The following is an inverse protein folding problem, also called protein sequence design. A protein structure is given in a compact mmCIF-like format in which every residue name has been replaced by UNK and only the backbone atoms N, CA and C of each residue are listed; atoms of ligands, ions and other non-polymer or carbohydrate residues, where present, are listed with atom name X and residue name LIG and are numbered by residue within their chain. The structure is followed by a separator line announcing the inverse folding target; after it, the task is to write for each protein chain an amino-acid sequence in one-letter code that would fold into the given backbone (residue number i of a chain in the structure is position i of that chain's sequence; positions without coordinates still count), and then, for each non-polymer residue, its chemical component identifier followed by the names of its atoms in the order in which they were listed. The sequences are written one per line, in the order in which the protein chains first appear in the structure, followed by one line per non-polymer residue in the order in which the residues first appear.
data_IF_326830348904
#
_entry.id   IF_326830348904
#
_cell.length_a   1.000
_cell.length_b   1.000
_cell.length_c   1.000
_cell.angle_alpha   90.00
_cell.angle_beta   90.00
_cell.angle_gamma   90.00
#
_symmetry.space_group_name_H-M   'P 1'
#
loop_
_entity.id
_entity.type
_entity.pdbx_description
1 polymer ?
#
# COMPACT_ATOMS: atom_id res chain seq x y z
N UNK A 1 -42.59 11.00 10.79
CA UNK A 1 -41.91 12.16 10.62
C UNK A 1 -40.59 12.14 11.76
N UNK A 2 -39.52 11.91 11.20
CA UNK A 2 -38.25 11.20 12.41
C UNK A 2 -37.45 12.55 13.32
N UNK A 3 -37.40 12.84 14.03
CA UNK A 3 -36.95 13.76 14.66
C UNK A 3 -35.60 13.61 15.14
N UNK A 4 -34.47 14.11 13.96
CA UNK A 4 -33.10 13.78 14.36
C UNK A 4 -32.06 14.57 15.46
N UNK A 5 -32.08 14.13 16.74
CA UNK A 5 -31.50 14.74 17.46
C UNK A 5 -29.85 14.97 17.26
N UNK A 6 -29.32 15.95 16.65
CA UNK A 6 -27.61 15.84 16.45
C UNK A 6 -26.78 16.82 17.60
N UNK A 7 -25.90 16.09 17.87
CA UNK A 7 -24.82 15.88 19.02
C UNK A 7 -23.96 17.34 18.66
N UNK A 8 -23.46 17.91 19.14
CA UNK A 8 -23.09 19.17 19.59
C UNK A 8 -21.93 18.60 20.12
N UNK A 9 -20.72 19.05 19.14
CA UNK A 9 -19.51 18.55 19.48
C UNK A 9 -18.68 19.66 19.79
N UNK A 10 -18.23 19.58 21.02
CA UNK A 10 -17.30 21.34 21.30
C UNK A 10 -16.20 20.76 22.41
N UNK A 11 -14.92 21.74 22.11
CA UNK A 11 -13.44 21.23 21.49
C UNK A 11 -12.88 20.78 22.91
N UNK A 12 -11.91 19.69 23.09
CA UNK A 12 -10.85 19.50 23.66
C UNK A 12 -9.66 20.03 23.63
N UNK A 13 -8.99 21.32 24.00
CA UNK A 13 -7.85 21.72 24.30
C UNK A 13 -7.11 22.57 25.01
N UNK A 14 -7.23 21.96 26.13
CA UNK A 14 -6.36 22.34 27.59
C UNK A 14 -5.09 22.63 27.49
N UNK A 15 -4.08 23.11 26.99
CA UNK A 15 -2.90 23.93 26.92
C UNK A 15 -2.36 23.81 28.26
N UNK A 16 -1.56 22.89 28.49
CA UNK A 16 -1.24 23.39 29.80
C UNK A 16 -0.02 24.36 30.12
N UNK A 17 -0.27 25.37 30.82
CA UNK A 17 0.61 26.53 31.40
C UNK A 17 1.56 26.46 32.65
N UNK A 18 2.45 26.28 32.15
CA UNK A 18 3.75 25.84 33.11
C UNK A 18 3.85 27.47 33.75
N UNK A 19 3.78 27.68 35.01
CA UNK A 19 4.23 29.05 35.76
C UNK A 19 5.64 28.78 35.80
N UNK A 20 6.87 29.83 35.47
CA UNK A 20 7.83 30.09 35.63
C UNK A 20 7.34 31.24 36.92
N UNK A 21 8.40 30.02 38.29
CA UNK A 21 8.24 31.36 39.42
C UNK A 21 9.87 32.26 38.98
N UNK A 22 9.53 33.10 39.09
CA UNK A 22 10.68 34.16 39.18
C UNK A 22 11.01 34.68 40.20
N UNK A 23 12.57 34.07 40.68
CA UNK A 23 13.26 34.68 41.80
C UNK A 23 14.15 35.90 41.41
N UNK A 24 13.77 36.95 42.46
CA UNK A 24 14.24 38.24 42.29
C UNK A 24 15.80 38.06 43.16
N UNK A 25 16.90 38.57 42.46
CA UNK A 25 17.68 38.68 42.44
C UNK A 25 18.07 39.86 43.20
N UNK A 26 18.48 40.38 44.55
CA UNK A 26 18.90 41.49 44.94
C UNK A 26 20.37 41.15 45.65
N UNK A 27 20.67 42.81 45.34
CA UNK A 27 21.83 43.55 45.32
C UNK A 27 22.77 43.28 46.63
N UNK A 28 24.32 43.55 46.15
CA UNK A 28 25.22 43.29 46.62
C UNK A 28 25.81 44.52 47.94
N UNK A 29 26.59 44.54 48.43
CA UNK A 29 27.76 44.09 48.91
C UNK A 29 28.31 43.75 50.55
N UNK A 30 29.18 43.18 50.28
CA UNK A 30 30.71 42.99 51.34
C UNK A 30 30.49 42.40 52.74
N UNK A 31 31.07 41.22 52.78
CA UNK A 31 32.37 40.84 53.94
C UNK A 31 32.99 39.57 53.17
N UNK A 32 34.03 39.88 54.06
CA UNK A 32 35.36 38.28 53.36
C UNK A 32 34.70 37.24 53.19
N UNK A 33 34.98 36.71 52.10
CA UNK A 33 34.81 35.04 51.53
C UNK A 33 36.02 34.89 51.62
N UNK A 34 36.42 33.56 52.31
CA UNK A 34 37.19 32.74 52.49
C UNK A 34 37.50 32.40 50.86
N UNK A 35 38.94 31.61 50.37
CA UNK A 35 39.04 31.58 49.04
C UNK A 35 39.50 29.54 49.39
N UNK A 36 39.21 28.97 50.27
CA UNK A 36 39.57 27.43 50.48
C UNK A 36 38.25 27.00 50.27
N UNK A 37 36.76 27.70 50.60
CA UNK A 37 35.47 27.07 50.35
C UNK A 37 35.32 27.17 48.74
N UNK A 38 35.95 28.13 47.85
CA UNK A 38 35.88 27.97 46.98
C UNK A 38 35.93 26.91 45.34
N UNK A 39 36.62 25.54 46.19
CA UNK A 39 36.95 24.21 45.61
C UNK A 39 35.27 23.45 45.10
N UNK A 40 35.28 24.38 43.72
CA UNK A 40 34.26 23.73 42.71
C UNK A 40 33.99 22.26 42.48
N UNK A 41 35.03 21.40 43.06
CA UNK A 41 34.38 19.77 43.03
C UNK A 41 34.53 19.45 44.48
N UNK A 42 34.72 19.30 45.57
CA UNK A 42 34.74 19.49 47.02
C UNK A 42 33.12 19.04 47.46
N UNK A 43 32.46 18.15 46.86
CA UNK A 43 31.05 17.47 47.06
C UNK A 43 31.63 17.79 49.07
N UNK A 44 30.44 18.77 49.52
CA UNK A 44 30.52 18.96 50.72
C UNK A 44 30.02 17.65 51.49
N UNK A 45 30.62 16.48 52.37
CA UNK A 45 30.25 15.69 52.98
C UNK A 45 28.97 15.98 53.96
N UNK A 46 28.22 16.98 53.64
CA UNK A 46 26.68 17.04 54.33
C UNK A 46 25.97 15.61 54.47
N UNK A 47 26.08 14.96 55.90
CA UNK A 47 25.78 13.62 56.72
C UNK A 47 24.64 14.31 56.41
N UNK A 48 23.81 14.30 55.11
CA UNK A 48 22.15 14.53 55.40
C UNK A 48 21.77 12.83 56.37
N UNK A 49 21.43 13.50 57.59
CA UNK A 49 20.60 12.69 58.29
C UNK A 49 19.34 12.86 57.54
N UNK A 50 18.69 11.74 57.05
CA UNK A 50 17.92 11.47 56.54
C UNK A 50 16.68 11.64 57.83
N UNK A 51 16.33 12.88 57.84
CA UNK A 51 14.89 12.86 58.98
C UNK A 51 13.83 12.44 57.98
N UNK A 52 13.35 10.99 58.31
CA UNK A 52 11.95 10.61 57.83
C UNK A 52 11.01 12.29 58.48
N UNK A 53 10.05 12.51 56.94
CA UNK A 53 9.30 13.32 56.89
C UNK A 53 8.27 13.48 58.03
N UNK A 54 8.30 13.96 58.91
CA UNK A 54 7.15 14.09 59.79
C UNK A 54 6.09 14.20 59.24
N UNK A 55 5.56 12.71 58.87
CA UNK A 55 3.99 12.23 58.45
C UNK A 55 3.15 14.07 58.01
N UNK A 56 3.11 14.42 57.03
CA UNK A 56 2.77 15.67 56.53
C UNK A 56 1.02 15.27 56.12
N UNK A 57 -0.04 16.18 56.48
CA UNK A 57 -1.17 15.90 56.24
C UNK A 57 -1.44 15.74 54.85
N UNK A 58 -0.66 16.59 54.18
CA UNK A 58 -0.71 15.98 52.81
C UNK A 58 0.00 14.94 52.11
N UNK A 59 0.71 14.13 52.60
CA UNK A 59 1.27 12.91 52.61
C UNK A 59 0.39 11.81 52.75
N UNK A 60 -0.28 11.96 53.81
CA UNK A 60 -1.85 11.25 54.23
C UNK A 60 -2.72 11.29 53.07
N UNK A 61 -3.14 12.75 52.48
CA UNK A 61 -3.97 12.71 51.82
C UNK A 61 -3.21 12.16 50.42
N UNK A 62 -2.55 12.04 49.80
CA UNK A 62 -1.65 11.55 48.83
C UNK A 62 -1.41 9.75 49.14
N UNK A 63 -1.25 9.22 49.74
CA UNK A 63 -1.45 7.80 50.43
C UNK A 63 -2.77 7.91 50.51
N UNK A 64 -3.72 7.87 50.94
CA UNK A 64 -5.16 7.75 50.83
C UNK A 64 -5.78 7.44 49.42
N UNK A 65 -5.36 8.75 48.81
CA UNK A 65 -5.68 8.93 47.36
C UNK A 65 -5.03 7.57 46.33
N UNK A 66 -3.63 7.12 46.81
CA UNK A 66 -3.37 6.35 46.30
C UNK A 66 -3.83 4.68 46.73
N UNK A 67 -3.93 4.71 47.19
CA UNK A 67 -4.87 3.43 48.29
C UNK A 67 -6.04 3.26 47.74
N UNK A 68 -6.70 4.29 47.25
CA UNK A 68 -8.02 4.29 46.39
C UNK A 68 -8.09 3.95 45.42
N UNK A 69 -7.17 4.92 44.83
CA UNK A 69 -6.67 4.40 43.32
C UNK A 69 -6.20 2.45 42.90
N UNK A 70 -5.61 2.17 43.95
CA UNK A 70 -5.20 0.69 43.91
C UNK A 70 -6.24 -0.36 43.42
N UNK A 71 -7.39 -0.25 43.33
CA UNK A 71 -8.10 -0.97 43.08
C UNK A 71 -8.65 -0.65 41.70
N UNK A 72 -8.40 0.36 41.02
CA UNK A 72 -8.74 0.89 39.88
C UNK A 72 -7.18 -0.12 38.73
N UNK A 73 -5.97 0.43 39.23
CA UNK A 73 -4.98 0.31 38.72
C UNK A 73 -4.85 -1.44 38.06
N UNK A 74 -4.97 -1.81 39.31
CA UNK A 74 -5.27 -3.56 39.67
C UNK A 74 -6.18 -4.11 38.62
N UNK A 75 -7.47 -3.83 38.35
CA UNK A 75 -8.46 -3.82 37.24
C UNK A 75 -7.80 -3.41 35.87
N UNK A 76 -7.33 -2.59 35.80
CA UNK A 76 -6.88 -1.45 34.89
C UNK A 76 -5.57 -2.80 33.88
N UNK A 77 -4.91 -3.21 35.20
CA UNK A 77 -3.57 -3.78 34.79
C UNK A 77 -4.09 -5.53 34.12
N UNK A 78 -5.44 -5.90 35.07
CA UNK A 78 -5.91 -7.00 34.67
C UNK A 78 -6.92 -7.16 33.15
N UNK A 79 -7.16 -5.63 32.77
CA UNK A 79 -8.03 -5.85 31.48
C UNK A 79 -6.59 -5.49 30.47
N UNK A 80 -5.67 -5.04 30.79
CA UNK A 80 -4.37 -5.27 29.78
C UNK A 80 -3.90 -6.43 29.65
N UNK A 81 -3.69 -7.59 30.54
CA UNK A 81 -2.91 -8.42 30.36
C UNK A 81 -3.65 -9.57 29.96
N UNK A 82 -5.27 -9.58 30.02
CA UNK A 82 -6.59 -10.25 29.37
C UNK A 82 -5.95 -9.39 27.90
N UNK A 83 -6.24 -8.76 27.10
CA UNK A 83 -6.15 -8.21 25.58
C UNK A 83 -4.50 -8.47 25.43
N UNK A 84 -3.40 -8.66 26.37
CA UNK A 84 -2.52 -8.96 25.41
C UNK A 84 -2.54 -10.49 25.42
N UNK A 85 -3.10 -11.39 26.39
CA UNK A 85 -2.96 -12.91 26.06
C UNK A 85 -3.74 -13.07 24.95
N UNK A 86 -5.32 -12.53 25.00
CA UNK A 86 -5.60 -12.67 23.45
C UNK A 86 -5.07 -12.51 22.28
N UNK A 87 -4.75 -11.31 22.42
CA UNK A 87 -3.58 -10.75 21.20
C UNK A 87 -2.35 -12.00 20.70
N UNK A 88 -1.91 -12.25 21.97
CA UNK A 88 -0.61 -13.39 21.72
C UNK A 88 -1.34 -14.61 21.02
N UNK A 89 -2.07 -15.19 21.78
CA UNK A 89 -2.86 -16.41 21.75
C UNK A 89 -3.38 -16.54 20.18
N UNK A 90 -4.13 -14.89 19.23
CA UNK A 90 -4.24 -14.85 18.01
C UNK A 90 -2.99 -15.21 17.17
N UNK A 91 -1.94 -14.30 17.57
CA UNK A 91 -0.59 -13.68 16.84
C UNK A 91 0.00 -15.12 16.87
N UNK A 92 0.38 -16.03 17.78
CA UNK A 92 0.61 -17.44 17.94
C UNK A 92 -0.38 -18.35 16.84
N UNK A 93 -1.27 -17.96 16.30
CA UNK A 93 -2.05 -19.25 15.67
C UNK A 93 -1.61 -18.72 14.08
N UNK A 94 -1.55 -17.14 13.94
CA UNK A 94 -0.96 -16.39 12.90
C UNK A 94 0.26 -16.80 12.30
N UNK A 95 1.00 -17.17 13.00
CA UNK A 95 2.52 -16.47 13.34
C UNK A 95 3.13 -18.23 12.09
N UNK A 96 3.00 -19.30 12.50
CA UNK A 96 2.94 -20.50 12.03
C UNK A 96 2.80 -20.41 10.25
N UNK A 97 1.77 -19.93 10.36
CA UNK A 97 0.58 -19.96 8.92
C UNK A 97 1.92 -18.88 7.76
N UNK A 98 1.66 -17.69 8.62
CA UNK A 98 2.71 -16.37 7.81
C UNK A 98 3.54 -16.83 7.43
N UNK A 99 4.70 -17.56 8.38
CA UNK A 99 6.17 -18.14 8.62
C UNK A 99 6.04 -19.32 7.34
N UNK A 100 4.80 -20.04 7.24
CA UNK A 100 4.86 -21.84 6.18
C UNK A 100 4.37 -20.55 4.73
N UNK A 101 3.64 -19.50 4.52
CA UNK A 101 3.43 -19.17 3.52
C UNK A 101 4.50 -18.05 3.34
N UNK A 102 5.51 -17.48 3.90
CA UNK A 102 6.64 -17.11 3.49
C UNK A 102 7.68 -17.84 3.21
N UNK A 103 8.15 -19.13 3.81
CA UNK A 103 8.79 -20.37 3.16
C UNK A 103 8.41 -20.80 1.80
N UNK A 104 7.11 -21.16 1.62
CA UNK A 104 6.86 -21.72 0.55
C UNK A 104 6.64 -20.24 -0.70
N UNK A 105 6.54 -18.97 -0.23
CA UNK A 105 6.77 -17.90 -1.14
C UNK A 105 7.74 -17.62 -1.30
N UNK A 106 9.47 -18.22 -0.48
CA UNK A 106 11.03 -18.32 -1.28
C UNK A 106 11.26 -19.00 -1.97
N UNK A 107 10.15 -20.58 -1.91
CA UNK A 107 10.70 -21.59 -2.38
C UNK A 107 9.99 -21.64 -4.12
N UNK A 108 8.99 -21.02 -3.58
CA UNK A 108 8.43 -20.40 -5.76
C UNK A 108 9.44 -19.51 -5.77
N UNK A 109 10.05 -18.48 -5.29
CA UNK A 109 10.44 -17.82 -5.53
C UNK A 109 12.45 -17.96 -6.02
N UNK A 110 12.69 -19.07 -5.34
CA UNK A 110 13.94 -20.01 -5.88
C UNK A 110 13.47 -20.42 -7.27
N UNK A 111 12.46 -21.38 -7.23
CA UNK A 111 12.10 -22.20 -8.18
C UNK A 111 11.96 -20.97 -9.55
N UNK A 112 10.97 -20.07 -9.18
CA UNK A 112 11.13 -19.15 -10.89
C UNK A 112 12.30 -18.65 -11.13
N UNK A 113 13.50 -18.25 -10.16
CA UNK A 113 14.57 -18.17 -10.32
C UNK A 113 14.79 -18.73 -11.82
N UNK A 114 14.99 -20.29 -11.54
CA UNK A 114 15.84 -21.10 -12.26
C UNK A 114 14.83 -22.10 -12.89
N UNK A 115 13.68 -21.21 -13.54
CA UNK A 115 12.89 -22.66 -14.28
C UNK A 115 12.90 -23.42 -15.41
N UNK A 116 12.70 -24.51 -15.32
CA UNK A 116 13.15 -25.41 -16.31
C UNK A 116 11.84 -25.09 -17.60
N UNK A 117 12.46 -24.89 -18.71
CA UNK A 117 12.05 -24.02 -19.89
C UNK A 117 10.38 -25.01 -20.24
N UNK A 118 10.21 -25.89 -19.44
CA UNK A 118 8.52 -26.20 -19.94
C UNK A 118 7.74 -25.80 -18.62
N UNK A 119 8.39 -24.64 -17.49
CA UNK A 119 7.19 -24.40 -16.69
C UNK A 119 6.38 -23.63 -16.90
N UNK A 120 6.76 -22.45 -17.66
CA UNK A 120 5.79 -20.92 -17.95
C UNK A 120 5.04 -22.02 -18.66
N UNK A 121 4.81 -22.52 -19.86
CA UNK A 121 3.50 -23.19 -21.25
C UNK A 121 3.07 -23.52 -20.28
N UNK A 122 2.79 -24.68 -19.03
CA UNK A 122 2.52 -25.51 -18.23
C UNK A 122 1.23 -24.80 -17.50
N UNK A 123 2.34 -24.05 -16.37
CA UNK A 123 1.63 -23.33 -15.82
C UNK A 123 0.80 -22.31 -16.34
N UNK A 124 0.83 -21.81 -17.74
CA UNK A 124 0.10 -20.66 -18.17
C UNK A 124 -1.18 -21.53 -18.53
N UNK A 125 -0.98 -22.97 -19.53
CA UNK A 125 -1.73 -23.89 -19.98
C UNK A 125 -3.17 -23.82 -18.43
N UNK A 126 -2.73 -24.30 -17.64
CA UNK A 126 -3.32 -24.84 -16.34
C UNK A 126 -4.07 -23.20 -16.15
N UNK A 127 -3.27 -22.44 -15.69
CA UNK A 127 -3.76 -21.08 -15.28
C UNK A 127 -5.12 -20.79 -16.14
N UNK A 128 -4.99 -20.66 -17.49
CA UNK A 128 -5.95 -20.34 -18.37
C UNK A 128 -7.08 -21.35 -18.04
N UNK A 129 -6.88 -22.95 -18.29
CA UNK A 129 -7.79 -23.63 -17.76
C UNK A 129 -8.58 -23.48 -16.96
N UNK A 130 -7.91 -22.70 -15.67
CA UNK A 130 -8.92 -22.57 -14.73
C UNK A 130 -9.43 -21.46 -14.38
N UNK A 131 -8.88 -20.36 -15.13
CA UNK A 131 -10.05 -18.97 -15.47
C UNK A 131 -10.81 -19.47 -16.51
N UNK A 132 -10.66 -19.87 -17.63
CA UNK A 132 -12.18 -20.63 -18.13
C UNK A 132 -12.70 -21.42 -17.83
N UNK A 133 -12.55 -22.32 -16.91
CA UNK A 133 -13.41 -23.28 -16.30
C UNK A 133 -13.77 -22.19 -14.70
N UNK A 134 -13.81 -21.17 -14.68
CA UNK A 134 -14.08 -20.38 -13.48
C UNK A 134 -15.65 -19.50 -14.60
N UNK A 135 -15.20 -19.25 -15.39
CA UNK A 135 -15.80 -18.62 -16.66
C UNK A 135 -17.14 -19.16 -16.93
N UNK A 136 -17.41 -20.44 -17.17
CA UNK A 136 -17.91 -21.43 -17.40
C UNK A 136 -18.97 -21.94 -16.43
N UNK A 137 -17.93 -22.19 -14.71
CA UNK A 137 -19.27 -22.86 -13.90
C UNK A 137 -19.44 -21.52 -13.18
N UNK A 138 -19.24 -20.21 -13.08
CA UNK A 138 -19.87 -19.04 -12.35
C UNK A 138 -21.47 -18.74 -13.08
N UNK A 139 -21.75 -19.34 -13.96
CA UNK A 139 -23.23 -19.53 -14.44
C UNK A 139 -23.87 -17.85 -14.67
N UNK A 140 -23.24 -17.39 -15.86
CA UNK A 140 -23.11 -16.28 -16.37
C UNK A 140 -24.24 -16.91 -17.91
N UNK A 141 -24.95 -15.56 -18.16
CA UNK A 141 -25.37 -15.74 -19.28
C UNK A 141 -24.91 -16.49 -20.89
N UNK A 142 -23.03 -15.70 -20.24
CA UNK A 142 -22.66 -16.27 -21.11
C UNK A 142 -22.60 -17.33 -21.68
N UNK A 143 -22.79 -18.47 -21.17
CA UNK A 143 -22.84 -20.18 -21.26
C UNK A 143 -24.05 -20.19 -22.74
N UNK A 144 -25.22 -19.54 -22.43
CA UNK A 144 -26.25 -19.59 -23.52
C UNK A 144 -26.16 -18.24 -24.66
N UNK A 145 -24.74 -17.70 -24.66
CA UNK A 145 -24.74 -16.92 -25.98
C UNK A 145 -23.13 -18.04 -26.72
N UNK A 146 -22.47 -18.27 -26.05
CA UNK A 146 -21.01 -19.18 -26.87
C UNK A 146 -21.31 -20.19 -27.08
N UNK A 147 -22.50 -21.10 -26.31
CA UNK A 147 -22.73 -22.90 -26.74
C UNK A 147 -23.13 -22.43 -28.19
N UNK A 148 -24.44 -21.41 -28.55
CA UNK A 148 -25.30 -21.50 -29.78
C UNK A 148 -24.42 -21.10 -30.44
N UNK A 149 -24.16 -20.05 -30.79
CA UNK A 149 -23.05 -18.92 -31.53
C UNK A 149 -21.66 -20.11 -31.76
N UNK A 150 -21.06 -20.32 -31.14
CA UNK A 150 -19.79 -21.61 -31.01
C UNK A 150 -20.42 -22.52 -31.82
N UNK A 151 -21.54 -23.21 -31.98
CA UNK A 151 -21.90 -24.32 -32.70
C UNK A 151 -22.45 -23.98 -34.14
N UNK A 152 -23.29 -22.67 -34.05
CA UNK A 152 -22.99 -22.10 -35.70
C UNK A 152 -22.00 -21.82 -36.23
N UNK A 153 -21.23 -21.18 -35.62
CA UNK A 153 -20.05 -20.76 -36.55
C UNK A 153 -19.19 -21.89 -36.42
N UNK A 154 -18.95 -23.25 -35.80
CA UNK A 154 -17.85 -24.84 -36.78
C UNK A 154 -19.24 -25.21 -37.63
N UNK A 155 -20.62 -25.33 -37.35
CA UNK A 155 -21.06 -25.42 -38.52
C UNK A 155 -21.39 -24.93 -40.29
N UNK A 156 -21.08 -23.38 -39.47
CA UNK A 156 -21.12 -22.51 -41.00
C UNK A 156 -19.69 -23.13 -41.53
N UNK A 157 -18.77 -22.98 -40.71
CA UNK A 157 -17.13 -23.25 -40.90
C UNK A 157 -17.22 -24.79 -41.80
N UNK A 158 -18.12 -25.43 -41.42
CA UNK A 158 -17.45 -27.09 -42.06
C UNK A 158 -18.53 -26.93 -43.71
N UNK A 159 -19.29 -26.27 -43.73
CA UNK A 159 -20.33 -25.95 -44.91
C UNK A 159 -20.02 -25.51 -46.13
N UNK A 160 -18.89 -24.21 -45.66
CA UNK A 160 -18.52 -23.24 -45.96
C UNK A 160 -16.77 -22.81 -45.79
N UNK A 161 -15.77 -24.05 -46.09
CA UNK A 161 -14.54 -23.68 -45.66
C UNK A 161 -13.97 -22.59 -46.33
N UNK A 162 -14.00 -22.12 -47.36
CA UNK A 162 -13.19 -21.24 -48.20
C UNK A 162 -13.77 -19.69 -47.89
N UNK A 163 -14.85 -19.62 -47.21
CA UNK A 163 -15.06 -18.28 -46.19
C UNK A 163 -14.99 -18.22 -45.56
N UNK A 164 -14.82 -19.15 -44.72
CA UNK A 164 -13.94 -19.00 -43.18
C UNK A 164 -12.44 -19.39 -43.60
N UNK A 165 -11.86 -19.41 -44.64
CA UNK A 165 -10.65 -18.99 -44.22
C UNK A 165 -10.40 -18.16 -45.26
N UNK A 166 -10.76 -17.53 -45.88
CA UNK A 166 -10.94 -15.95 -45.95
C UNK A 166 -11.01 -14.99 -44.83
N UNK A 167 -12.13 -15.36 -43.77
CA UNK A 167 -12.56 -14.63 -43.09
C UNK A 167 -11.09 -14.71 -42.12
N UNK A 168 -10.58 -15.92 -41.44
CA UNK A 168 -9.49 -16.27 -40.90
C UNK A 168 -7.93 -15.61 -41.31
N UNK A 169 -7.93 -15.12 -42.43
CA UNK A 169 -6.64 -14.56 -43.39
C UNK A 169 -6.42 -13.11 -42.44
N UNK A 170 -8.03 -12.15 -43.23
CA UNK A 170 -8.16 -11.03 -43.04
C UNK A 170 -8.11 -10.85 -41.30
N UNK A 171 -9.07 -11.46 -40.43
CA UNK A 171 -8.94 -11.68 -38.88
C UNK A 171 -7.18 -12.03 -38.27
N UNK A 172 -6.42 -12.96 -38.68
CA UNK A 172 -5.43 -12.74 -38.31
C UNK A 172 -4.46 -11.79 -38.66
N UNK A 173 -4.47 -11.07 -40.11
CA UNK A 173 -3.48 -10.22 -40.14
C UNK A 173 -4.13 -8.57 -39.02
N UNK A 174 -5.13 -8.52 -38.72
CA UNK A 174 -5.35 -7.85 -38.01
C UNK A 174 -5.37 -7.88 -36.52
N UNK A 175 -5.48 -9.20 -35.80
CA UNK A 175 -4.67 -9.68 -34.62
C UNK A 175 -3.74 -9.16 -34.72
N UNK A 176 -2.43 -9.70 -35.87
CA UNK A 176 -1.53 -9.70 -35.31
C UNK A 176 -1.02 -8.18 -35.74
N UNK A 177 -1.16 -7.47 -36.50
CA UNK A 177 -0.87 -5.67 -36.25
C UNK A 177 -1.42 -5.10 -35.04
N UNK A 178 -2.61 -5.86 -34.35
CA UNK A 178 -2.94 -5.49 -32.85
C UNK A 178 -1.99 -5.75 -31.99
N UNK A 179 -1.43 -6.74 -31.66
CA UNK A 179 -0.52 -7.16 -31.00
C UNK A 179 0.59 -7.05 -31.29
N UNK A 180 1.27 -6.91 -32.54
CA UNK A 180 2.59 -6.01 -32.56
C UNK A 180 2.03 -4.21 -32.07
N UNK A 181 0.83 -3.10 -32.64
CA UNK A 181 0.97 -2.08 -31.73
C UNK A 181 0.76 -2.24 -30.36
N UNK A 182 0.48 -3.41 -29.47
CA UNK A 182 0.27 -4.10 -28.34
C UNK A 182 1.47 -4.07 -27.60
N UNK A 183 2.01 -4.78 -28.23
CA UNK A 183 4.34 -5.24 -27.98
C UNK A 183 4.50 -3.46 -28.02
N UNK A 184 4.34 -3.06 -28.79
CA UNK A 184 5.63 -1.48 -29.35
C UNK A 184 5.29 -1.03 -28.33
N UNK A 185 4.06 -0.73 -28.30
CA UNK A 185 3.20 0.29 -26.81
C UNK A 185 3.83 -0.02 -25.70
N UNK A 186 3.72 -1.49 -25.06
CA UNK A 186 4.01 -1.65 -24.12
C UNK A 186 5.42 -1.80 -23.72
N UNK A 187 6.19 -1.98 -25.10
CA UNK A 187 7.86 -1.63 -25.17
C UNK A 187 8.46 -0.10 -24.86
N UNK A 188 7.11 0.73 -25.32
CA UNK A 188 7.55 2.29 -25.40
C UNK A 188 7.38 2.91 -24.20
N UNK A 189 6.08 2.03 -23.55
CA UNK A 189 5.59 2.69 -21.87
C UNK A 189 6.73 2.10 -21.13
N UNK A 190 7.21 0.95 -21.09
CA UNK A 190 8.33 0.38 -20.25
C UNK A 190 9.78 0.95 -20.39
N UNK A 191 9.86 1.30 -21.83
CA UNK A 191 11.31 2.12 -21.79
C UNK A 191 11.66 3.19 -21.54
N UNK A 192 10.32 3.69 -21.54
CA UNK A 192 10.04 4.98 -21.06
C UNK A 192 10.11 5.19 -19.49
N UNK A 193 9.52 4.24 -18.87
CA UNK A 193 9.65 3.61 -17.17
C UNK A 193 11.20 3.42 -17.15
N UNK A 194 12.00 2.80 -17.89
CA UNK A 194 13.17 2.56 -17.40
C UNK A 194 14.71 3.05 -17.75
N UNK A 195 14.19 4.16 -18.46
CA UNK A 195 15.82 5.73 -18.93
C UNK A 195 14.97 6.86 -18.19
N UNK A 196 16.36 7.05 -17.05
CA UNK A 196 15.59 8.04 -16.49
C UNK A 196 16.47 9.24 -17.69
N UNK A 197 15.67 10.26 -17.60
CA UNK A 197 15.32 11.40 -18.29
C UNK A 197 16.70 12.42 -18.81
N UNK A 198 17.03 11.99 -19.97
CA UNK A 198 17.86 12.54 -20.95
C UNK A 198 16.74 13.53 -21.98
N UNK A 199 16.67 14.96 -20.93
CA UNK A 199 16.18 15.99 -21.62
C UNK A 199 16.93 16.11 -22.82
N UNK A 200 16.03 16.25 -23.99
CA UNK A 200 16.17 17.30 -25.27
C UNK A 200 14.79 17.77 -25.85
N UNK A 201 14.15 18.56 -25.17
CA UNK A 201 13.08 19.46 -26.11
C UNK A 201 14.26 19.81 -27.85
N UNK A 202 13.73 19.73 -28.70
CA UNK A 202 14.00 20.79 -29.63
C UNK A 202 12.53 20.27 -31.03
N UNK A 203 11.71 21.29 -30.88
CA UNK A 203 11.09 21.84 -32.03
C UNK A 203 10.01 20.65 -33.29
N UNK A 204 8.76 20.77 -32.58
CA UNK A 204 7.62 21.37 -33.90
C UNK A 204 8.35 21.99 -35.25
N UNK A 205 7.66 21.21 -36.54
CA UNK A 205 7.04 21.97 -37.57
C UNK A 205 6.24 20.61 -38.04
N UNK A 206 4.85 21.49 -37.88
CA UNK A 206 3.63 20.42 -39.14
C UNK A 206 3.27 21.18 -40.01
N UNK A 207 2.72 21.17 -41.04
CA UNK A 207 2.23 20.40 -42.20
C UNK A 207 2.59 21.01 -43.68
N UNK A 208 2.83 20.16 -44.39
CA UNK A 208 2.42 21.04 -46.48
C UNK A 208 1.99 19.85 -47.05
N UNK A 209 0.47 19.71 -46.88
CA UNK A 209 -0.64 19.54 -48.08
C UNK A 209 0.10 19.97 -49.20
N UNK A 210 -0.07 19.74 -50.28
CA UNK A 210 -0.14 20.35 -51.87
C UNK A 210 -0.44 19.05 -52.92
N UNK A 211 -2.20 18.95 -53.08
CA UNK A 211 -2.36 18.52 -54.43
C UNK A 211 -2.32 19.24 -55.39
N UNK A 212 -2.59 19.43 -56.45
CA UNK A 212 -3.19 19.81 -57.71
C UNK A 212 -2.87 18.14 -58.55
N UNK A 213 -4.45 17.64 -59.17
CA UNK A 213 -5.83 17.72 -60.27
C UNK A 213 -5.21 18.44 -61.61
N UNK A 214 -5.40 17.36 -62.46
CA UNK A 214 -5.74 17.67 -63.86
C UNK A 214 -4.87 17.68 -65.04
N UNK A 215 -4.72 16.43 -65.99
CA UNK A 215 -4.82 16.49 -67.05
C UNK A 215 -4.88 15.14 -67.71
N UNK A 216 -6.58 15.61 -68.12
CA UNK A 216 -6.72 14.29 -68.57
C UNK A 216 -6.80 13.62 -70.11
N UNK A 217 -7.68 13.26 -70.51
CA UNK A 217 -7.63 12.22 -71.72
C UNK A 217 -7.12 11.22 -72.46
N UNK A 218 -7.44 10.05 -72.70
CA UNK A 218 -7.38 9.33 -74.13
C UNK A 218 -7.88 8.00 -73.25
N UNK A 219 -9.13 7.44 -73.53
CA UNK A 219 -9.47 6.53 -74.75
C UNK A 219 -8.64 5.32 -75.05
N UNK A 220 -9.78 4.39 -75.45
CA UNK A 220 -9.94 2.96 -76.34
C UNK A 220 -9.55 1.71 -75.55
N UNK A 221 -9.88 0.73 -75.48
CA UNK A 221 -10.16 -0.23 -75.87
C UNK A 221 -10.15 -1.60 -75.64
N UNK A 222 -10.60 -2.37 -75.89
CA UNK A 222 -10.66 -4.05 -75.90
C UNK A 222 -9.49 -4.71 -75.48
N UNK A 223 -9.17 -5.89 -74.66
CA UNK A 223 -9.74 -7.13 -74.91
C UNK A 223 -10.02 -8.15 -73.87
#
# INVERSE_FOLDING_TARGET
MYKVVGVVAVPGALGLMSGAVFAAAEDKPNDTVNTDELSLYTVPQSKFRYVEPEIGHLEQGVTNLRKLAEPYTSWCQQTRHSAVEKVQGAIGKVLPKVESVSQLGNETFTFLKNPPAEFYPRAGVIGFAGILGLFFARGSRVKKLFYPTGLMAIGYSMYYPQQAAAIAKNTGESLYDFALQGYVNTEKVFKSATTPAQRKTVKKTKPEERKPEDAGLAEEAKS
#
